data_IF_979844270065
#
_entry.id   IF_979844270065
#
_cell.length_a   1.000
_cell.length_b   1.000
_cell.length_c   1.000
_cell.angle_alpha   90.00
_cell.angle_beta   90.00
_cell.angle_gamma   90.00
#
_symmetry.space_group_name_H-M   'P 1'
#
loop_
_entity.id
_entity.type
_entity.pdbx_description
1 polymer ?
#
# COMPACT_ATOMS: atom_id res chain seq x y z
N UNK A 1 15.44 47.00 11.62
CA UNK A 1 14.84 47.19 10.54
C UNK A 1 13.78 46.14 10.73
N UNK A 2 12.79 45.44 11.17
CA UNK A 2 12.30 44.48 10.96
C UNK A 2 11.14 44.34 10.06
N UNK A 3 11.37 43.53 9.22
CA UNK A 3 10.10 42.48 8.61
C UNK A 3 8.52 42.48 8.09
N UNK A 4 8.87 42.06 6.80
CA UNK A 4 7.71 42.02 6.30
C UNK A 4 7.38 41.14 5.37
N UNK A 5 7.62 40.06 5.47
CA UNK A 5 7.50 38.61 4.56
C UNK A 5 6.99 37.56 5.27
N UNK A 6 5.61 37.68 5.33
CA UNK A 6 4.58 36.90 6.07
C UNK A 6 3.01 37.42 5.95
N UNK A 7 2.47 37.49 5.04
CA UNK A 7 1.28 37.10 4.48
C UNK A 7 0.54 36.70 3.72
N UNK A 8 0.68 35.52 3.13
CA UNK A 8 -0.31 34.75 2.11
C UNK A 8 -0.34 33.65 2.56
N UNK A 9 -0.68 32.79 3.42
CA UNK A 9 -1.09 31.49 3.73
C UNK A 9 -2.52 31.79 2.95
N UNK A 10 -2.68 31.14 1.55
CA UNK A 10 -3.89 31.80 1.25
C UNK A 10 -4.98 30.37 1.49
N UNK A 11 -6.54 31.03 1.45
CA UNK A 11 -7.81 30.18 1.58
C UNK A 11 -7.14 29.22 0.88
N UNK A 12 -7.01 29.19 -0.60
CA UNK A 12 -6.46 28.13 -0.74
C UNK A 12 -6.06 26.59 -1.02
N UNK A 13 -4.48 27.74 0.02
CA UNK A 13 -4.06 26.07 0.33
C UNK A 13 -4.58 25.59 1.48
N UNK A 14 -5.18 26.76 2.11
CA UNK A 14 -5.61 25.31 3.24
C UNK A 14 -7.24 24.54 3.08
N UNK A 15 -7.73 25.10 1.57
CA UNK A 15 -8.62 24.19 1.24
C UNK A 15 -8.04 23.20 0.48
N UNK A 16 -7.45 23.45 -0.17
CA UNK A 16 -6.66 22.44 -1.13
C UNK A 16 -5.79 21.27 -0.04
N UNK A 17 -4.94 21.90 0.96
CA UNK A 17 -4.65 21.08 2.20
C UNK A 17 -6.15 19.80 3.00
N UNK A 18 -6.81 20.64 2.89
CA UNK A 18 -7.92 19.81 3.55
C UNK A 18 -8.87 18.99 2.94
N UNK A 19 -8.84 19.46 1.52
CA UNK A 19 -9.61 17.95 0.15
C UNK A 19 -8.48 16.76 0.15
N UNK A 20 -7.42 17.33 0.27
CA UNK A 20 -5.70 15.83 0.06
C UNK A 20 -5.90 15.12 1.61
N UNK A 21 -5.80 16.48 2.40
CA UNK A 21 -6.10 15.21 4.04
C UNK A 21 -7.40 14.02 3.81
N UNK A 22 -9.09 14.75 3.37
CA UNK A 22 -9.78 14.01 3.56
C UNK A 22 -9.83 12.70 2.59
N UNK A 23 -9.18 12.97 1.06
CA UNK A 23 -8.57 11.62 0.06
C UNK A 23 -7.54 10.34 0.90
N UNK A 24 -6.87 10.98 1.93
CA UNK A 24 -6.15 10.25 2.54
C UNK A 24 -6.94 9.82 3.54
N UNK A 25 -7.78 10.12 4.67
CA UNK A 25 -8.55 9.74 5.45
C UNK A 25 -9.25 8.44 4.95
N UNK A 26 -9.65 8.77 4.09
CA UNK A 26 -10.90 7.71 3.51
C UNK A 26 -10.24 6.42 2.31
N UNK A 27 -8.66 6.19 2.50
CA UNK A 27 -8.32 5.23 2.07
C UNK A 27 -8.22 4.08 3.09
N UNK A 28 -8.57 3.07 2.80
CA UNK A 28 -8.85 1.79 3.40
C UNK A 28 -7.83 0.77 2.83
N UNK A 29 -6.14 0.58 3.18
CA UNK A 29 -5.56 -0.29 3.10
C UNK A 29 -6.07 -1.69 2.82
N UNK A 30 -6.78 -2.09 3.59
CA UNK A 30 -7.62 -3.32 3.66
C UNK A 30 -8.45 -3.75 2.41
N UNK A 31 -9.65 -2.85 2.39
CA UNK A 31 -10.32 -3.03 0.69
C UNK A 31 -9.67 -3.05 -0.08
N UNK A 32 -8.29 -1.98 -0.30
CA UNK A 32 -7.46 -2.73 -1.46
C UNK A 32 -7.08 -3.56 -1.55
N UNK A 33 -6.57 -4.02 -0.74
CA UNK A 33 -5.59 -5.61 -0.78
C UNK A 33 -7.37 -6.28 -1.16
N UNK A 34 -8.10 -6.23 -0.32
CA UNK A 34 -9.13 -7.46 -0.55
C UNK A 34 -9.80 -7.12 -2.34
N UNK A 35 -9.75 -6.04 -2.72
CA UNK A 35 -10.05 -5.47 -4.19
C UNK A 35 -9.17 -6.32 -5.01
N UNK A 36 -8.15 -6.61 -5.26
CA UNK A 36 -6.52 -7.08 -5.50
C UNK A 36 -6.60 -8.26 -5.22
N UNK A 37 -7.16 -9.02 -4.43
CA UNK A 37 -7.34 -10.55 -4.68
C UNK A 37 -8.44 -11.13 -5.05
N UNK A 38 -9.87 -10.34 -5.60
CA UNK A 38 -10.76 -10.98 -6.17
C UNK A 38 -10.65 -11.60 -7.08
N UNK A 39 -9.52 -12.04 -7.85
CA UNK A 39 -9.37 -12.30 -9.06
C UNK A 39 -8.33 -13.91 -8.30
N UNK A 40 -7.62 -14.06 -7.24
CA UNK A 40 -6.85 -15.10 -6.82
C UNK A 40 -7.55 -16.05 -6.44
N UNK A 41 -7.41 -17.67 -6.48
CA UNK A 41 -7.51 -18.40 -5.99
C UNK A 41 -7.72 -18.10 -4.31
N UNK A 42 -8.39 -19.52 -3.43
CA UNK A 42 -8.82 -19.17 -2.08
C UNK A 42 -7.27 -19.70 -1.76
N UNK A 43 -6.74 -20.41 -1.98
CA UNK A 43 -5.06 -20.70 -1.79
C UNK A 43 -4.04 -19.47 -2.00
N UNK A 44 -4.02 -19.07 -3.33
CA UNK A 44 -3.06 -17.88 -3.64
C UNK A 44 -3.69 -17.05 -2.72
N UNK A 45 -4.52 -16.74 -2.38
CA UNK A 45 -5.11 -15.46 -1.12
C UNK A 45 -4.31 -15.98 0.10
N UNK A 46 -4.56 -17.07 0.10
CA UNK A 46 -3.95 -17.52 1.25
C UNK A 46 -2.53 -17.11 1.55
N UNK A 47 -1.95 -18.07 0.74
CA UNK A 47 -0.29 -17.81 0.56
C UNK A 47 0.27 -16.47 0.52
N UNK A 48 -0.73 -15.66 0.12
CA UNK A 48 -0.27 -14.10 0.22
C UNK A 48 -0.54 -13.14 1.65
N UNK A 49 -1.93 -13.39 2.37
CA UNK A 49 -2.44 -13.04 3.36
C UNK A 49 -1.30 -13.59 4.12
N UNK A 50 -0.63 -14.98 4.01
CA UNK A 50 0.29 -15.36 5.30
C UNK A 50 1.74 -15.27 5.22
N UNK A 51 2.08 -14.47 4.11
CA UNK A 51 3.14 -14.41 3.69
C UNK A 51 3.29 -13.02 3.94
N UNK A 52 2.25 -11.81 3.93
CA UNK A 52 3.07 -10.65 3.99
C UNK A 52 2.42 -10.25 5.06
N UNK A 53 1.16 -11.24 6.05
CA UNK A 53 0.72 -10.78 7.48
C UNK A 53 -0.56 -10.01 7.29
N UNK A 54 -1.13 -9.92 6.37
CA UNK A 54 -2.39 -8.86 6.07
C UNK A 54 -3.56 -9.37 6.35
N UNK A 55 -3.57 -10.02 7.32
CA UNK A 55 -4.68 -9.70 8.48
C UNK A 55 -4.14 -9.55 10.23
N UNK A 56 -3.40 -8.86 10.29
CA UNK A 56 -2.45 -8.80 11.41
C UNK A 56 -1.68 -9.78 11.81
N UNK A 57 -1.37 -10.80 11.45
CA UNK A 57 -0.57 -11.99 12.25
C UNK A 57 1.09 -11.65 11.51
N UNK A 58 1.65 -12.24 12.37
CA UNK A 58 3.31 -11.85 11.85
C UNK A 58 3.32 -12.96 10.25
N UNK A 59 4.54 -12.34 9.39
CA UNK A 59 4.87 -12.83 8.15
C UNK A 59 5.24 -14.03 8.16
N UNK A 60 5.24 -15.27 7.47
CA UNK A 60 5.30 -16.24 7.83
C UNK A 60 6.55 -16.92 6.26
N UNK A 61 6.92 -17.45 6.44
CA UNK A 61 8.15 -18.05 5.79
C UNK A 61 7.46 -18.91 4.88
N UNK A 62 8.17 -18.72 2.96
CA UNK A 62 7.72 -20.07 2.40
C UNK A 62 7.55 -21.60 2.75
N UNK A 63 8.44 -21.59 3.75
CA UNK A 63 9.04 -23.10 4.46
C UNK A 63 7.91 -23.60 4.95
N UNK A 64 7.52 -22.33 5.90
CA UNK A 64 6.51 -22.72 7.53
C UNK A 64 5.05 -22.75 6.24
N UNK A 65 5.01 -21.91 5.09
CA UNK A 65 3.34 -21.96 4.45
C UNK A 65 3.50 -23.82 3.53
N UNK A 66 4.63 -23.87 3.45
CA UNK A 66 4.94 -25.12 2.27
C UNK A 66 4.65 -26.10 3.27
N UNK A 67 5.28 -26.05 4.64
CA UNK A 67 5.11 -27.51 5.82
C UNK A 67 3.52 -27.43 5.97
N UNK A 68 2.80 -26.37 6.20
CA UNK A 68 1.26 -26.13 6.27
C UNK A 68 0.71 -26.80 5.16
N UNK A 69 0.57 -26.57 3.80
CA UNK A 69 0.35 -27.10 2.66
C UNK A 69 0.83 -28.57 2.16
N UNK A 70 1.58 -28.73 2.90
CA UNK A 70 2.54 -29.86 2.50
C UNK A 70 3.15 -30.33 1.10
N UNK A 71 3.85 -29.01 1.05
CA UNK A 71 4.30 -29.07 -0.39
C UNK A 71 5.93 -27.98 -0.27
N UNK A 72 6.33 -28.05 -0.92
CA UNK A 72 7.97 -27.56 -0.87
C UNK A 72 7.49 -25.98 -0.87
N UNK A 73 9.14 -25.40 -0.40
CA UNK A 73 9.50 -23.97 -0.23
C UNK A 73 9.03 -23.36 -1.95
N UNK A 74 9.46 -23.82 -2.89
CA UNK A 74 9.73 -23.95 -4.54
C UNK A 74 8.40 -23.75 -4.74
N UNK A 75 7.07 -24.67 -4.43
CA UNK A 75 5.97 -24.36 -4.90
C UNK A 75 5.06 -23.14 -4.06
N UNK A 76 5.19 -23.02 -3.03
CA UNK A 76 4.76 -21.77 -2.34
C UNK A 76 5.22 -20.78 -3.17
N UNK A 77 6.32 -20.85 -3.40
CA UNK A 77 6.89 -19.50 -4.35
C UNK A 77 6.38 -19.69 -5.47
N UNK A 78 6.44 -20.25 -6.44
CA UNK A 78 5.49 -20.09 -7.45
C UNK A 78 4.09 -20.01 -7.14
N UNK A 79 3.43 -20.08 -6.30
CA UNK A 79 1.94 -19.43 -6.29
C UNK A 79 2.01 -17.97 -6.00
N UNK A 80 2.67 -17.97 -5.12
CA UNK A 80 3.08 -16.56 -4.94
C UNK A 80 3.32 -15.54 -6.12
N UNK A 81 4.44 -15.76 -6.60
CA UNK A 81 5.02 -15.37 -8.10
C UNK A 81 3.65 -15.11 -9.20
N UNK A 82 2.79 -16.18 -9.30
CA UNK A 82 1.50 -16.59 -9.75
C UNK A 82 0.32 -15.68 -9.62
N UNK A 83 0.40 -15.72 -8.07
CA UNK A 83 -0.87 -14.06 -7.63
C UNK A 83 -0.78 -13.24 -8.12
N UNK A 84 0.88 -13.03 -7.41
CA UNK A 84 1.11 -11.45 -8.01
C UNK A 84 1.00 -11.17 -9.41
N UNK A 85 1.62 -12.15 -10.47
CA UNK A 85 1.45 -12.02 -11.85
C UNK A 85 -0.14 -11.57 -11.97
N UNK A 86 -0.98 -12.01 -11.40
CA UNK A 86 -2.82 -12.10 -12.05
C UNK A 86 -2.91 -10.80 -11.45
N UNK A 87 -2.77 -10.21 -10.42
CA UNK A 87 -2.85 -9.13 -9.54
C UNK A 87 -2.69 -8.06 -10.79
N UNK A 88 -1.34 -8.07 -11.07
CA UNK A 88 -0.80 -6.52 -12.10
C UNK A 88 -1.50 -7.01 -13.54
N UNK A 89 -1.88 -8.11 -13.95
CA UNK A 89 -1.94 -8.44 -15.18
C UNK A 89 -4.09 -8.73 -15.69
N UNK A 90 -4.45 -8.28 -14.30
CA UNK A 90 -5.78 -8.07 -13.82
C UNK A 90 -6.66 -6.78 -14.65
N UNK A 91 -7.45 -6.21 -15.70
CA UNK A 91 -7.99 -4.97 -16.24
C UNK A 91 -7.74 -4.25 -14.91
N UNK A 92 -8.99 -4.57 -14.04
CA UNK A 92 -8.89 -3.48 -12.82
C UNK A 92 -7.90 -3.12 -11.83
N UNK A 93 -6.46 -3.58 -12.67
CA UNK A 93 -5.32 -3.13 -11.75
C UNK A 93 -5.26 -1.79 -10.99
N UNK A 94 -5.30 -0.99 -12.30
CA UNK A 94 -4.90 0.97 -12.54
C UNK A 94 -5.96 1.09 -12.08
N UNK A 95 -7.58 0.69 -12.01
CA UNK A 95 -8.57 1.30 -11.09
C UNK A 95 -8.28 1.02 -10.06
N UNK A 96 -7.33 0.29 -8.94
CA UNK A 96 -7.44 0.05 -8.14
C UNK A 96 -6.52 0.77 -7.72
N UNK A 97 -5.51 0.73 -8.40
CA UNK A 97 -3.90 1.40 -7.78
C UNK A 97 -3.79 2.84 -7.94
N UNK A 98 -4.65 3.30 -9.21
CA UNK A 98 -4.48 4.79 -9.20
C UNK A 98 -5.01 5.66 -8.35
N UNK A 99 -5.82 5.68 -8.08
CA UNK A 99 -6.14 6.42 -6.53
C UNK A 99 -5.18 6.63 -5.92
N UNK A 100 -4.52 5.35 -5.30
CA UNK A 100 -3.44 4.96 -4.44
C UNK A 100 -1.96 5.80 -4.61
N UNK A 101 -2.05 5.69 -6.09
CA UNK A 101 -0.51 6.39 -6.96
C UNK A 101 -0.40 8.00 -6.88
N UNK A 102 -2.31 8.69 -7.38
CA UNK A 102 -2.33 10.28 -6.68
C UNK A 102 -2.16 10.74 -5.32
N UNK A 103 -2.55 9.45 -4.59
CA UNK A 103 -2.46 10.03 -2.57
C UNK A 103 -1.01 10.03 -2.52
N UNK A 104 -0.02 8.92 -2.59
CA UNK A 104 1.32 9.22 -2.55
C UNK A 104 1.75 10.26 -3.67
N UNK A 105 1.80 10.39 -4.34
CA UNK A 105 2.38 11.57 -5.13
C UNK A 105 2.01 12.64 -4.57
N UNK A 106 0.73 12.67 -4.23
CA UNK A 106 0.08 13.82 -3.75
C UNK A 106 1.09 14.28 -2.25
N UNK A 107 1.19 12.84 -1.42
CA UNK A 107 2.14 13.21 -0.39
C UNK A 107 3.50 13.08 -0.43
N UNK A 108 4.06 12.66 -1.73
CA UNK A 108 5.57 13.12 -2.30
C UNK A 108 5.80 14.41 -2.39
N UNK A 109 4.49 15.00 -3.36
CA UNK A 109 5.01 15.92 -3.30
C UNK A 109 5.01 17.63 -2.50
N UNK A 110 4.25 17.39 -1.19
CA UNK A 110 3.88 17.89 0.01
C UNK A 110 5.37 18.15 0.70
N UNK A 111 6.33 17.00 0.46
CA UNK A 111 7.70 17.10 1.59
C UNK A 111 8.32 16.92 0.22
N UNK A 112 8.57 17.79 -1.54
CA UNK A 112 9.22 17.84 -1.86
C UNK A 112 9.61 16.63 -2.82
N UNK A 113 8.56 16.26 -3.49
CA UNK A 113 8.79 15.17 -4.22
C UNK A 113 9.68 13.87 -3.93
N UNK A 114 10.43 13.86 -3.16
CA UNK A 114 11.08 12.75 -2.45
C UNK A 114 11.26 12.36 -0.91
N UNK A 115 11.15 11.13 -0.90
CA UNK A 115 10.69 10.50 0.98
C UNK A 115 11.63 9.04 1.09
N UNK A 116 12.21 8.75 1.87
CA UNK A 116 12.31 7.16 2.00
C UNK A 116 10.59 6.87 2.41
N UNK A 117 10.91 5.03 1.65
CA UNK A 117 9.94 4.31 2.39
C UNK A 117 9.28 4.57 3.57
N UNK A 118 10.26 4.71 4.68
CA UNK A 118 9.94 4.29 5.93
C UNK A 118 8.90 6.14 6.36
N UNK A 119 9.31 7.21 5.62
CA UNK A 119 8.81 7.94 5.85
C UNK A 119 7.45 8.47 5.84
N UNK A 120 7.39 7.63 4.50
CA UNK A 120 5.96 7.90 3.44
C UNK A 120 4.80 6.79 4.38
N UNK A 121 5.54 5.72 4.88
CA UNK A 121 4.67 5.00 5.63
C UNK A 121 4.42 5.59 6.98
N UNK A 122 4.94 6.08 7.72
CA UNK A 122 4.56 6.64 8.63
C UNK A 122 3.95 8.19 8.41
N UNK A 123 3.68 8.78 7.57
CA UNK A 123 2.79 9.96 7.05
C UNK A 123 1.53 9.08 6.89
N UNK A 124 1.66 8.00 5.95
CA UNK A 124 0.45 7.46 5.18
C UNK A 124 -0.33 6.83 6.67
N UNK A 125 0.29 6.21 7.84
CA UNK A 125 -0.28 5.87 9.17
C UNK A 125 -0.63 6.87 9.86
N UNK A 126 -0.03 8.09 10.03
CA UNK A 126 -0.64 9.30 10.48
C UNK A 126 -1.95 9.36 10.22
N UNK A 127 -2.42 9.36 9.18
CA UNK A 127 -3.34 9.65 8.63
C UNK A 127 -4.55 8.63 9.08
N UNK A 128 -4.46 7.56 8.74
CA UNK A 128 -5.32 6.35 8.42
C UNK A 128 -5.42 5.03 9.87
N UNK A 129 -4.54 5.25 10.60
CA UNK A 129 -4.49 4.98 11.78
C UNK A 129 -3.24 4.17 11.68
N UNK A 130 -2.41 4.05 12.65
CA UNK A 130 -1.04 3.28 13.12
C UNK A 130 -1.45 2.04 13.50
N UNK A 131 -2.06 0.60 13.16
CA UNK A 131 -2.05 -0.60 13.52
C UNK A 131 -0.98 -1.35 12.41
N UNK A 132 -1.09 -2.36 13.09
CA UNK A 132 -0.05 -3.88 12.39
C UNK A 132 -0.90 -3.97 10.73
N UNK A 133 -2.17 -3.97 10.77
CA UNK A 133 -3.17 -4.48 9.58
C UNK A 133 -2.31 -3.59 8.30
N UNK A 134 -3.15 -2.08 9.02
CA UNK A 134 -2.84 -0.78 7.94
C UNK A 134 -1.54 -1.22 7.33
N UNK A 135 -0.19 -1.28 8.69
CA UNK A 135 1.35 -1.51 7.87
C UNK A 135 1.03 -1.88 6.93
N UNK A 136 1.19 -3.59 7.41
CA UNK A 136 1.01 -4.46 6.32
C UNK A 136 1.13 -4.56 5.07
N UNK A 137 -0.64 -3.85 5.01
CA UNK A 137 -1.66 -3.95 3.58
C UNK A 137 -0.76 -2.55 2.75
N UNK A 138 -0.44 -1.34 3.59
CA UNK A 138 0.09 -0.43 2.73
C UNK A 138 1.52 -0.76 2.11
N UNK A 139 2.45 -1.84 2.64
CA UNK A 139 3.87 -2.17 2.71
C UNK A 139 3.29 -2.83 1.32
N UNK A 140 2.26 -3.69 1.52
CA UNK A 140 2.23 -4.85 0.66
C UNK A 140 2.00 -3.97 -0.54
N UNK A 141 1.00 -2.51 -0.77
CA UNK A 141 0.36 -2.22 -1.93
C UNK A 141 1.28 -1.56 -2.05
N UNK A 142 2.36 -0.95 -1.96
CA UNK A 142 3.52 -0.44 -2.04
C UNK A 142 4.23 -0.61 -2.97
N UNK A 143 4.97 -2.27 -2.24
CA UNK A 143 5.32 -3.10 -2.82
C UNK A 143 4.65 -3.69 -4.70
N UNK A 144 3.52 -3.61 -4.51
CA UNK A 144 2.62 -4.58 -5.73
C UNK A 144 2.77 -3.10 -6.78
N UNK A 145 2.20 -1.88 -6.30
CA UNK A 145 2.44 -0.90 -7.10
C UNK A 145 3.62 -0.40 -7.92
N UNK A 146 4.40 -0.09 -7.38
CA UNK A 146 6.02 0.33 -7.59
C UNK A 146 7.03 -0.56 -7.74
N UNK A 147 7.05 -2.29 -7.49
CA UNK A 147 7.89 -3.28 -7.96
C UNK A 147 7.29 -3.74 -9.34
N UNK A 148 8.05 -3.05 -9.99
CA UNK A 148 8.31 -2.91 -11.88
C UNK A 148 8.93 -1.89 -12.76
N UNK A 149 9.83 -1.21 -11.96
CA UNK A 149 10.85 -0.26 -12.16
C UNK A 149 11.97 -0.55 -12.59
N UNK A 150 12.67 -1.71 -12.32
CA UNK A 150 14.00 -2.15 -12.25
C UNK A 150 13.86 -3.39 -13.19
#
# INVERSE_FOLDING_TARGET
MDNQFNQSNSILDKIITSKKTTEIEQFNPSEVVTALFKTLSSREEDVLRRRYGLLGKDKETLENIGTSYKVTRERIRQIENTAIHKIKKHKNFYNIISPIESTIFSVLEQHGGIMSEDSLLKTLLQAIGDNKINRQNILFIISVAFSGSS
#
